data_IF_473402920393
#
_entry.id   IF_473402920393
#
_cell.length_a   1.000
_cell.length_b   1.000
_cell.length_c   1.000
_cell.angle_alpha   90.00
_cell.angle_beta   90.00
_cell.angle_gamma   90.00
#
_symmetry.space_group_name_H-M   'P 1'
#
loop_
_entity.id
_entity.type
_entity.pdbx_description
1 polymer ?
#
# COMPACT_ATOMS: atom_id res chain seq x y z
N UNK A 1 -0.56 -2.91 -9.47
CA UNK A 1 0.08 -3.11 -8.19
C UNK A 1 1.07 -2.24 -7.88
N UNK A 2 1.67 -1.53 -6.79
CA UNK A 2 2.63 -0.54 -6.98
C UNK A 2 4.07 -0.79 -5.93
N UNK A 3 3.60 -1.09 -5.00
CA UNK A 3 4.57 -1.80 -3.77
C UNK A 3 3.94 -3.53 -3.18
N UNK A 4 4.29 -4.03 -2.71
CA UNK A 4 3.93 -5.23 -1.76
C UNK A 4 3.94 -4.55 -0.94
N UNK A 5 2.75 -5.59 0.14
CA UNK A 5 2.79 -4.99 1.29
C UNK A 5 2.86 -5.63 2.66
N UNK A 6 3.33 -5.79 4.01
CA UNK A 6 4.27 -6.50 4.69
C UNK A 6 3.10 -5.97 6.18
N UNK A 7 2.61 -6.86 6.34
CA UNK A 7 2.03 -6.88 8.34
C UNK A 7 2.59 -6.43 8.82
N UNK A 8 3.94 -6.46 8.98
CA UNK A 8 4.96 -6.61 10.10
C UNK A 8 5.31 -4.89 10.13
N UNK A 9 5.33 -4.33 8.62
CA UNK A 9 5.88 -3.07 8.61
C UNK A 9 4.14 -1.88 8.97
N UNK A 10 3.97 -1.39 9.86
CA UNK A 10 2.85 -0.58 10.80
C UNK A 10 2.85 0.75 9.56
N UNK A 11 3.70 0.82 8.84
CA UNK A 11 3.52 2.22 8.15
C UNK A 11 3.21 1.84 6.47
N UNK A 12 2.67 0.83 6.35
CA UNK A 12 2.41 -0.05 5.14
C UNK A 12 1.55 0.84 4.01
N UNK A 13 0.13 0.87 5.12
CA UNK A 13 -0.47 2.01 4.45
C UNK A 13 -0.61 2.96 4.04
N UNK A 14 0.59 3.80 4.58
CA UNK A 14 0.98 5.19 4.30
C UNK A 14 1.63 5.22 3.00
N UNK A 15 2.96 4.21 3.01
CA UNK A 15 3.42 3.95 1.65
C UNK A 15 2.57 3.41 0.90
N UNK A 16 1.92 2.37 0.84
CA UNK A 16 0.81 2.33 -0.31
C UNK A 16 -0.36 3.29 -0.47
N UNK A 17 -0.62 4.16 0.36
CA UNK A 17 -1.44 5.85 -0.47
C UNK A 17 -0.36 6.61 -1.06
N UNK A 18 0.76 6.60 -0.49
CA UNK A 18 2.14 7.28 -1.29
C UNK A 18 2.21 6.97 -2.68
N UNK A 19 2.29 5.78 -2.88
CA UNK A 19 2.66 4.99 -3.71
C UNK A 19 1.49 5.25 -5.28
N UNK A 20 0.25 5.06 -4.16
CA UNK A 20 -0.77 5.29 -5.53
C UNK A 20 -1.28 6.75 -5.54
N UNK A 21 -0.28 7.56 -4.80
CA UNK A 21 -0.70 8.96 -4.90
C UNK A 21 -1.87 9.82 -5.25
N UNK A 22 -2.44 10.53 -6.00
CA UNK A 22 -4.12 10.68 -6.32
C UNK A 22 -5.30 9.66 -5.71
N UNK A 23 -4.59 8.62 -6.21
CA UNK A 23 -5.71 7.27 -5.87
C UNK A 23 -5.34 7.04 -4.50
N UNK A 24 -6.46 6.62 -3.96
CA UNK A 24 -6.69 5.72 -2.30
C UNK A 24 -5.97 4.36 -2.46
N UNK A 25 -4.62 4.22 -2.28
CA UNK A 25 -4.07 2.90 -1.99
C UNK A 25 -4.63 2.53 -1.12
N UNK A 26 -4.48 0.95 -1.19
CA UNK A 26 -4.92 0.18 0.34
C UNK A 26 -4.37 -1.52 -0.14
N UNK A 27 -3.77 -2.16 1.52
CA UNK A 27 -2.60 -3.26 0.97
C UNK A 27 -4.41 -4.42 1.21
N UNK A 28 -4.06 -4.89 0.51
CA UNK A 28 -5.12 -6.22 0.31
C UNK A 28 -3.93 -7.59 -0.39
N UNK A 29 -3.80 -8.36 1.20
CA UNK A 29 -3.11 -8.85 1.81
C UNK A 29 -1.51 -8.48 1.22
N UNK A 30 -0.69 -9.59 0.73
CA UNK A 30 0.56 -8.85 0.35
C UNK A 30 0.34 -7.88 -0.80
N UNK A 31 -0.08 -7.12 -1.41
CA UNK A 31 -0.33 -6.53 -2.45
C UNK A 31 -0.81 -5.07 -2.29
N UNK A 32 0.08 -3.85 -2.37
CA UNK A 32 -1.05 -2.38 -2.70
C UNK A 32 -1.53 -1.90 -4.11
N UNK A 33 -3.03 -2.08 -4.04
CA UNK A 33 -3.72 -1.97 -4.68
C UNK A 33 -4.27 -0.36 -4.71
N UNK A 34 -4.13 -0.20 -5.90
CA UNK A 34 -5.01 1.78 -6.83
C UNK A 34 -5.94 1.21 -7.33
#
# INVERSE_FOLDING_TARGET
MCIPCFTTNPNMAAKCNACCGSRRGSCRGPQCIC
#
